data_IF_310944102988
#
_entry.id   IF_310944102988
#
_cell.length_a   1.000
_cell.length_b   1.000
_cell.length_c   1.000
_cell.angle_alpha   90.00
_cell.angle_beta   90.00
_cell.angle_gamma   90.00
#
_symmetry.space_group_name_H-M   'P 1'
#
loop_
_entity.id
_entity.type
_entity.pdbx_description
1 polymer ?
#
# COMPACT_ATOMS: atom_id res chain seq x y z
N UNK A 1 -10.05 19.47 -0.54
CA UNK A 1 -10.18 19.50 -1.80
C UNK A 1 -8.92 18.77 -2.42
N UNK A 2 -9.50 18.11 -4.03
CA UNK A 2 -8.83 17.69 -5.22
C UNK A 2 -7.31 18.32 -5.38
N UNK A 3 -7.15 17.44 -5.91
CA UNK A 3 -5.40 17.84 -5.89
C UNK A 3 -5.14 16.87 -7.45
N UNK A 4 -4.52 17.98 -8.27
CA UNK A 4 -3.94 17.40 -9.94
C UNK A 4 -2.63 17.00 -10.15
N UNK A 5 -2.31 15.89 -10.83
CA UNK A 5 -0.56 15.86 -11.08
C UNK A 5 -0.42 15.62 -12.07
N UNK A 6 0.61 15.93 -12.61
CA UNK A 6 1.14 15.21 -14.16
C UNK A 6 2.38 14.67 -13.94
N UNK A 7 2.47 13.14 -13.45
CA UNK A 7 3.78 12.35 -13.45
C UNK A 7 4.45 11.94 -14.80
N UNK A 8 5.58 11.90 -14.41
CA UNK A 8 6.86 11.57 -15.94
C UNK A 8 7.13 10.64 -14.86
N UNK A 9 8.09 9.73 -15.26
CA UNK A 9 8.47 8.33 -14.64
C UNK A 9 9.90 8.20 -16.47
N UNK A 10 10.92 8.47 -15.93
CA UNK A 10 12.18 8.48 -16.36
C UNK A 10 12.29 7.14 -16.39
N UNK A 11 12.82 6.16 -17.24
CA UNK A 11 13.61 4.91 -16.97
C UNK A 11 14.73 4.81 -17.79
N UNK A 12 15.56 5.64 -17.44
CA UNK A 12 17.35 5.48 -18.23
C UNK A 12 18.62 4.68 -18.50
N UNK A 13 17.83 3.44 -18.18
CA UNK A 13 18.86 2.65 -18.13
C UNK A 13 18.41 1.45 -19.15
N UNK A 14 19.72 1.27 -19.91
CA UNK A 14 18.76 0.28 -21.48
C UNK A 14 18.61 -1.17 -21.04
N UNK A 15 18.00 -1.81 -19.95
CA UNK A 15 17.73 -2.74 -19.69
C UNK A 15 16.61 -3.16 -19.15
N UNK A 16 16.02 -4.19 -19.56
CA UNK A 16 14.46 -4.70 -19.41
C UNK A 16 14.59 -4.16 -17.66
N UNK A 17 13.19 -3.54 -17.93
CA UNK A 17 12.29 -3.38 -16.54
C UNK A 17 10.98 -3.50 -16.08
N UNK A 18 10.59 -3.83 -15.14
CA UNK A 18 9.29 -4.29 -14.96
C UNK A 18 8.63 -3.02 -13.89
N UNK A 19 7.69 -2.06 -13.99
CA UNK A 19 7.01 -1.44 -12.94
C UNK A 19 5.59 -1.66 -13.32
N UNK A 20 5.17 -1.73 -11.86
CA UNK A 20 3.03 -1.70 -11.92
C UNK A 20 2.73 -0.28 -12.75
N UNK A 21 1.67 -0.34 -13.43
CA UNK A 21 1.22 1.33 -13.92
C UNK A 21 0.15 1.34 -12.63
N UNK A 22 0.16 2.82 -12.33
CA UNK A 22 -0.93 3.08 -11.84
C UNK A 22 -2.63 3.11 -11.81
N UNK A 23 -3.05 2.28 -10.92
CA UNK A 23 -4.53 2.35 -10.94
C UNK A 23 -5.57 2.80 -11.09
N UNK A 24 -6.75 3.58 -11.00
CA UNK A 24 -7.88 4.34 -10.29
C UNK A 24 -8.23 3.76 -9.27
N UNK A 25 -8.58 3.82 -8.14
CA UNK A 25 -8.64 3.70 -6.57
C UNK A 25 -9.62 4.72 -5.91
N UNK A 26 -9.99 4.16 -4.83
CA UNK A 26 -10.96 5.26 -4.21
C UNK A 26 -10.91 6.50 -3.96
N UNK A 27 -9.39 6.85 -3.92
CA UNK A 27 -8.78 8.20 -3.91
C UNK A 27 -8.32 8.81 -4.33
N UNK A 28 -8.08 8.26 -5.75
CA UNK A 28 -7.68 8.77 -7.22
C UNK A 28 -7.70 8.31 -8.27
N UNK A 29 -7.91 9.17 -9.31
CA UNK A 29 -7.64 8.88 -10.66
C UNK A 29 -7.05 8.95 -11.46
N UNK A 30 -6.76 7.77 -12.43
CA UNK A 30 -5.70 8.09 -13.35
C UNK A 30 -5.81 7.73 -14.63
N UNK A 31 -5.71 9.10 -15.45
CA UNK A 31 -6.26 9.15 -17.12
C UNK A 31 -4.80 9.80 -17.49
N UNK A 32 -4.47 9.72 -18.75
CA UNK A 32 -3.92 10.37 -19.75
C UNK A 32 -2.54 9.68 -19.76
N UNK A 33 -2.44 8.12 -19.45
CA UNK A 33 -1.63 7.22 -19.51
C UNK A 33 -0.67 6.91 -21.01
N UNK A 34 0.03 7.62 -21.00
CA UNK A 34 1.08 7.49 -22.19
C UNK A 34 2.38 6.82 -22.22
N UNK A 35 2.91 5.59 -23.00
CA UNK A 35 4.00 5.25 -22.68
C UNK A 35 5.00 5.52 -24.03
N UNK A 36 6.09 6.12 -23.59
CA UNK A 36 7.09 6.60 -24.63
C UNK A 36 8.01 5.03 -24.53
N UNK A 37 7.83 4.37 -25.13
CA UNK A 37 8.88 3.43 -25.45
C UNK A 37 8.63 2.76 -27.03
N UNK A 38 9.72 2.09 -27.23
CA UNK A 38 10.61 1.72 -28.90
C UNK A 38 9.19 0.13 -28.91
N UNK A 39 9.87 -0.55 -27.33
CA UNK A 39 8.92 -1.70 -27.40
C UNK A 39 8.40 -2.15 -25.93
N UNK A 40 7.23 -2.59 -25.84
CA UNK A 40 7.09 -2.66 -24.38
C UNK A 40 5.71 -4.00 -24.33
N UNK A 41 5.68 -4.40 -23.44
CA UNK A 41 4.83 -6.00 -22.71
C UNK A 41 3.74 -5.10 -21.63
N UNK A 42 2.69 -5.60 -21.89
CA UNK A 42 1.78 -5.46 -20.71
C UNK A 42 1.34 -6.90 -20.11
N UNK A 43 1.21 -6.99 -18.85
CA UNK A 43 0.88 -8.55 -18.29
C UNK A 43 0.55 -8.12 -17.16
N UNK A 44 -1.00 -8.79 -17.05
CA UNK A 44 -1.76 -8.57 -15.72
C UNK A 44 -1.45 -9.83 -14.61
N UNK A 45 -0.98 -9.05 -13.84
CA UNK A 45 0.11 -10.02 -12.23
C UNK A 45 -2.01 -10.49 -11.95
N UNK A 46 -2.12 -12.15 -11.52
CA UNK A 46 -3.20 -12.65 -11.53
C UNK A 46 -3.71 -12.56 -10.04
N UNK A 47 -2.81 -12.34 -9.07
CA UNK A 47 -2.88 -12.60 -7.92
C UNK A 47 -3.83 -11.50 -6.96
N UNK A 48 -3.46 -10.72 -7.61
CA UNK A 48 -4.42 -9.25 -6.91
C UNK A 48 -4.86 -8.21 -8.01
N UNK A 49 -4.22 -8.30 -9.32
CA UNK A 49 -4.98 -7.91 -10.57
C UNK A 49 -4.39 -6.56 -11.07
N UNK A 50 -3.03 -6.47 -10.80
CA UNK A 50 -1.93 -5.38 -10.88
C UNK A 50 -1.57 -5.66 -12.34
N UNK A 51 -1.69 -3.86 -13.18
CA UNK A 51 -1.40 -3.80 -14.31
C UNK A 51 0.26 -4.10 -14.07
N UNK A 52 1.16 -4.63 -14.83
CA UNK A 52 2.81 -4.38 -14.80
C UNK A 52 3.14 -4.15 -16.70
N UNK A 53 4.20 -3.24 -16.70
CA UNK A 53 4.75 -2.93 -18.35
C UNK A 53 5.75 -3.79 -18.07
N UNK A 54 6.45 -4.34 -19.10
CA UNK A 54 7.64 -4.61 -19.17
C UNK A 54 8.35 -3.61 -20.31
N UNK A 55 9.64 -2.89 -19.90
CA UNK A 55 10.36 -1.96 -20.64
C UNK A 55 11.41 -2.44 -20.99
N UNK A 56 11.95 -2.50 -22.49
CA UNK A 56 12.86 -2.71 -22.64
C UNK A 56 13.80 -1.32 -23.46
N UNK A 57 15.06 -0.93 -22.97
CA UNK A 57 15.67 0.11 -23.37
C UNK A 57 14.71 1.82 -22.43
N UNK A 58 15.53 2.67 -22.81
CA UNK A 58 15.03 4.16 -22.15
C UNK A 58 13.82 3.99 -22.77
N UNK A 59 12.96 4.76 -21.85
CA UNK A 59 11.72 4.99 -21.62
C UNK A 59 10.94 5.50 -20.95
N UNK A 60 9.51 6.23 -21.13
CA UNK A 60 8.94 7.60 -20.14
C UNK A 60 7.37 7.24 -20.42
N UNK A 61 7.16 6.94 -18.99
CA UNK A 61 5.92 7.09 -18.76
C UNK A 61 5.10 8.26 -18.07
N UNK A 62 4.16 8.27 -18.91
CA UNK A 62 3.20 10.11 -18.66
C UNK A 62 2.19 9.46 -18.08
N UNK A 63 1.62 10.20 -17.02
CA UNK A 63 0.15 10.35 -16.68
C UNK A 63 -0.17 11.60 -15.64
N UNK A 64 -1.94 11.45 -15.47
CA UNK A 64 -2.18 12.78 -14.78
C UNK A 64 -2.68 11.70 -13.73
N UNK A 65 -2.58 12.22 -12.30
CA UNK A 65 -3.39 11.64 -11.22
C UNK A 65 -4.62 13.09 -10.50
N UNK A 66 -5.82 12.17 -10.46
CA UNK A 66 -6.44 13.11 -9.69
C UNK A 66 -6.94 12.45 -8.16
N UNK A 67 -6.07 13.07 -7.36
CA UNK A 67 -6.59 12.33 -6.08
C UNK A 67 -7.10 13.55 -5.32
N UNK A 68 -8.39 12.62 -4.18
CA UNK A 68 -9.16 13.03 -3.62
C UNK A 68 -8.68 12.63 -2.14
N UNK A 69 -8.86 13.51 -0.80
CA UNK A 69 -9.13 13.08 0.65
C UNK A 69 -10.06 11.92 0.86
N UNK A 70 -9.64 10.99 1.11
CA UNK A 70 -11.06 9.76 1.63
C UNK A 70 -10.79 9.23 2.82
N UNK A 71 -12.00 9.58 3.28
CA UNK A 71 -12.41 8.61 4.86
C UNK A 71 -13.31 8.17 4.71
N UNK A 72 -13.59 6.59 5.49
CA UNK A 72 -14.72 5.82 6.08
C UNK A 72 -14.30 5.57 7.02
N UNK A 73 -15.41 4.70 7.86
CA UNK A 73 -16.02 4.05 9.10
C UNK A 73 -16.27 3.07 8.84
N UNK A 74 -15.88 2.36 10.49
CA UNK A 74 -16.49 0.89 10.46
C UNK A 74 -18.00 0.98 10.82
N UNK A 75 -18.81 0.54 10.64
CA UNK A 75 -20.48 0.43 11.03
C UNK A 75 -20.51 -0.33 12.25
N UNK A 76 -20.68 0.67 13.36
CA UNK A 76 -20.53 0.16 14.43
C UNK A 76 -21.48 -1.24 15.10
N UNK A 77 -22.37 -1.98 13.89
CA UNK A 77 -22.97 -3.07 13.84
C UNK A 77 -22.45 -4.08 13.74
N UNK A 78 -20.85 -3.90 12.89
CA UNK A 78 -20.13 -5.07 12.38
C UNK A 78 -19.55 -5.71 13.66
N UNK A 79 -19.41 -7.35 13.71
CA UNK A 79 -18.98 -8.17 14.10
C UNK A 79 -18.07 -8.89 13.34
N UNK A 80 -16.83 -9.65 14.14
CA UNK A 80 -16.30 -10.75 12.75
C UNK A 80 -16.96 -11.73 12.63
N UNK A 81 -18.34 -12.06 12.87
CA UNK A 81 -18.60 -13.20 12.42
C UNK A 81 -19.74 -12.66 11.60
N UNK A 82 -20.12 -10.84 10.73
CA UNK A 82 -20.57 -10.24 9.60
C UNK A 82 -19.56 -11.03 8.24
N UNK A 83 -18.41 -10.95 8.85
CA UNK A 83 -17.77 -11.78 7.13
C UNK A 83 -17.87 -13.50 6.49
N UNK A 84 -19.14 -13.93 7.57
CA UNK A 84 -19.73 -15.25 7.18
C UNK A 84 -20.20 -15.35 5.62
N UNK A 85 -21.12 -13.86 5.73
CA UNK A 85 -22.02 -13.65 4.64
C UNK A 85 -21.53 -12.59 3.44
N UNK A 86 -20.41 -12.34 3.56
CA UNK A 86 -18.80 -11.67 2.45
C UNK A 86 -18.63 -12.67 2.04
N UNK A 87 -18.25 -12.18 -0.04
CA UNK A 87 -17.39 -12.92 -0.71
C UNK A 87 -16.25 -12.08 -0.59
N UNK A 88 -15.56 -13.34 0.27
CA UNK A 88 -14.09 -12.34 0.37
C UNK A 88 -12.70 -13.48 -0.39
N UNK A 89 -12.10 -12.10 -1.47
CA UNK A 89 -11.14 -12.93 -2.52
C UNK A 89 -9.98 -13.81 -1.47
N UNK A 90 -9.91 -15.05 -1.62
CA UNK A 90 -8.92 -16.11 -0.83
C UNK A 90 -7.54 -15.12 -0.75
N UNK A 91 -6.94 -14.57 -1.80
CA UNK A 91 -5.75 -14.26 -1.78
C UNK A 91 -5.58 -13.01 -0.43
N UNK A 92 -6.78 -12.23 0.38
CA UNK A 92 -6.65 -11.45 1.31
C UNK A 92 -6.39 -12.12 2.68
N UNK A 93 -7.02 -13.43 3.08
CA UNK A 93 -6.49 -14.40 4.30
C UNK A 93 -5.69 -15.65 3.43
N UNK A 94 -4.87 -15.40 2.46
CA UNK A 94 -3.78 -16.70 2.15
C UNK A 94 -2.59 -15.32 2.88
N UNK A 95 -1.67 -16.70 3.79
CA UNK A 95 -0.42 -16.25 4.54
C UNK A 95 0.66 -16.43 3.41
N UNK A 96 1.82 -15.58 3.62
CA UNK A 96 2.63 -15.25 2.66
C UNK A 96 4.00 -15.37 3.77
N UNK A 97 5.23 -14.85 2.95
CA UNK A 97 6.86 -14.85 3.93
C UNK A 97 6.43 -13.40 4.26
N UNK A 98 5.60 -12.44 3.96
CA UNK A 98 5.82 -11.35 4.54
C UNK A 98 3.98 -11.11 5.38
N UNK A 99 2.96 -11.94 5.33
CA UNK A 99 2.02 -11.22 6.13
C UNK A 99 1.45 -13.23 6.50
N UNK A 100 1.64 -13.17 7.59
CA UNK A 100 0.82 -14.71 7.95
C UNK A 100 0.44 -14.68 9.35
N UNK A 101 -1.01 -14.79 9.67
CA UNK A 101 -2.29 -14.79 11.01
C UNK A 101 -1.64 -16.04 11.68
N UNK A 102 -1.79 -17.36 10.74
CA UNK A 102 -1.17 -18.26 10.95
C UNK A 102 -0.40 -18.64 11.53
N UNK A 103 0.95 -17.98 11.89
CA UNK A 103 2.19 -17.98 12.70
C UNK A 103 1.45 -17.60 14.25
N UNK A 104 1.77 -18.48 15.10
CA UNK A 104 1.41 -18.79 16.46
C UNK A 104 1.63 -17.93 17.57
N UNK A 105 2.88 -16.95 17.42
CA UNK A 105 3.04 -15.92 18.17
C UNK A 105 2.23 -15.11 18.00
N UNK A 106 1.79 -14.38 16.57
CA UNK A 106 0.93 -13.54 16.02
C UNK A 106 -0.48 -13.61 16.37
N UNK A 107 -0.88 -15.14 16.69
CA UNK A 107 -2.10 -15.65 17.18
C UNK A 107 -2.29 -15.27 18.68
N UNK A 108 -1.46 -15.52 19.49
CA UNK A 108 -1.02 -15.74 20.33
C UNK A 108 -1.23 -14.13 21.31
N UNK A 109 -0.29 -12.81 20.48
CA UNK A 109 -0.28 -11.71 20.52
C UNK A 109 -1.79 -11.47 20.55
N UNK A 110 -2.62 -11.50 19.26
CA UNK A 110 -3.79 -10.81 19.11
C UNK A 110 -4.88 -11.32 20.02
N UNK A 111 -4.75 -12.64 20.85
CA UNK A 111 -5.68 -13.02 21.64
C UNK A 111 -5.35 -13.12 23.16
N UNK A 112 -4.09 -12.23 23.19
CA UNK A 112 -3.77 -11.19 24.50
C UNK A 112 -4.37 -9.86 24.33
N UNK A 113 -4.18 -9.56 23.43
CA UNK A 113 -4.90 -7.56 22.70
C UNK A 113 -6.41 -7.42 22.89
N UNK A 114 -7.04 -8.84 22.62
CA UNK A 114 -8.36 -8.82 22.15
C UNK A 114 -9.42 -9.56 23.19
N UNK A 115 -8.63 -10.38 24.08
CA UNK A 115 -9.99 -11.21 24.55
C UNK A 115 -10.79 -11.74 23.89
N UNK A 116 -11.79 -11.39 24.53
CA UNK A 116 -12.82 -11.67 23.60
C UNK A 116 -13.92 -11.06 23.14
N UNK A 117 -12.95 -9.91 22.97
CA UNK A 117 -13.88 -8.82 21.70
C UNK A 117 -14.34 -9.54 19.97
N UNK A 118 -14.94 -9.19 19.62
CA UNK A 118 -15.77 -9.42 18.78
C UNK A 118 -16.44 -8.24 17.95
N UNK A 119 -16.50 -7.16 18.68
CA UNK A 119 -16.75 -5.68 17.62
C UNK A 119 -15.45 -5.49 16.43
N UNK A 120 -16.17 -5.12 15.13
CA UNK A 120 -15.25 -5.16 14.45
C UNK A 120 -14.52 -3.42 14.37
N UNK A 121 -14.60 -2.97 14.51
CA UNK A 121 -14.67 -1.32 14.92
C UNK A 121 -13.45 -1.70 15.54
N UNK A 122 -13.60 -2.21 17.35
CA UNK A 122 -13.02 -2.56 18.26
C UNK A 122 -11.55 -2.98 17.94
N UNK A 123 -11.85 -4.63 17.48
CA UNK A 123 -11.30 -5.48 17.57
C UNK A 123 -9.98 -4.54 16.17
N UNK A 124 -10.27 -3.99 15.07
CA UNK A 124 -9.32 -3.35 14.65
C UNK A 124 -8.86 -2.46 15.36
N UNK A 125 -9.45 -1.15 15.90
CA UNK A 125 -8.67 -0.10 16.33
C UNK A 125 -8.01 -0.85 17.56
N UNK A 126 -7.94 -1.61 18.44
CA UNK A 126 -7.29 -2.61 19.25
C UNK A 126 -6.13 -2.68 18.92
N UNK A 127 -5.87 -3.80 17.67
CA UNK A 127 -5.03 -3.88 16.86
C UNK A 127 -3.97 -2.82 16.29
N UNK A 128 -4.41 -1.99 15.96
CA UNK A 128 -4.16 -0.77 15.07
C UNK A 128 -3.19 -0.13 16.32
N UNK A 129 -3.83 0.62 17.04
CA UNK A 129 -3.20 0.98 18.14
C UNK A 129 -2.31 0.30 19.28
N UNK A 130 -2.21 -1.00 19.51
CA UNK A 130 -0.96 -2.19 19.50
C UNK A 130 0.04 -1.62 18.77
N UNK A 131 -0.27 -1.77 17.28
CA UNK A 131 0.80 -2.23 16.53
C UNK A 131 1.63 -0.54 16.48
N UNK A 132 1.08 0.19 16.52
CA UNK A 132 2.05 1.89 17.09
C UNK A 132 2.22 2.16 18.53
N UNK A 133 2.19 1.42 19.65
CA UNK A 133 2.46 1.19 20.54
C UNK A 133 3.93 0.11 20.27
N UNK A 134 3.65 -1.18 19.80
CA UNK A 134 4.71 -2.14 19.56
C UNK A 134 6.19 -1.77 18.84
N UNK A 135 5.93 -1.33 17.48
CA UNK A 135 6.44 -0.76 16.81
C UNK A 135 7.47 0.11 16.95
N UNK A 136 8.60 0.81 16.28
CA UNK A 136 9.18 2.20 16.36
C UNK A 136 9.39 2.06 14.89
N UNK A 137 9.61 3.75 14.46
CA UNK A 137 9.41 3.62 12.79
C UNK A 137 11.08 4.06 13.03
N UNK A 138 11.77 3.05 11.96
CA UNK A 138 13.00 3.31 12.01
C UNK A 138 13.84 2.05 10.41
N UNK A 139 15.25 2.48 10.48
CA UNK A 139 16.09 1.29 9.22
C UNK A 139 15.38 1.17 8.40
N UNK A 140 15.00 2.09 7.41
CA UNK A 140 13.77 1.80 5.98
C UNK A 140 14.82 0.88 5.40
N UNK A 141 14.36 -0.37 4.35
CA UNK A 141 15.34 -1.45 3.46
C UNK A 141 14.58 -1.16 2.12
N UNK A 142 15.61 -1.72 1.27
CA UNK A 142 14.94 -1.84 0.03
C UNK A 142 14.32 -3.42 -0.04
N UNK A 143 12.87 -3.13 -0.22
CA UNK A 143 11.48 -4.17 -0.43
C UNK A 143 11.33 -4.29 0.22
N UNK A 144 10.43 -5.16 1.10
CA UNK A 144 9.65 -5.20 2.66
C UNK A 144 9.72 -6.13 2.85
N UNK A 145 9.55 -5.52 4.27
CA UNK A 145 10.02 -6.04 5.72
C UNK A 145 8.76 -7.22 5.61
N UNK A 146 9.29 -8.41 6.12
CA UNK A 146 8.38 -9.38 6.59
C UNK A 146 7.62 -9.26 8.07
N UNK A 147 6.50 -9.72 8.28
CA UNK A 147 6.07 -9.24 9.70
C UNK A 147 6.99 -10.19 10.85
N UNK A 148 7.42 -10.83 10.89
CA UNK A 148 8.59 -11.68 11.57
C UNK A 148 9.31 -11.16 12.05
N UNK A 149 10.15 -9.87 10.96
CA UNK A 149 11.07 -9.52 11.31
C UNK A 149 10.86 -8.02 12.12
N UNK A 150 9.59 -7.33 12.13
CA UNK A 150 9.13 -6.39 12.42
C UNK A 150 8.69 -7.04 14.00
N UNK A 151 7.95 -8.32 14.05
CA UNK A 151 7.82 -9.31 15.58
C UNK A 151 8.81 -8.64 16.41
N UNK A 152 10.06 -9.63 15.51
CA UNK A 152 11.27 -9.41 16.48
C UNK A 152 12.37 -8.38 16.82
N UNK A 153 12.42 -7.81 15.97
CA UNK A 153 12.97 -6.37 15.90
C UNK A 153 12.82 -5.11 16.87
N UNK A 154 11.24 -4.76 16.49
CA UNK A 154 10.55 -3.81 16.54
C UNK A 154 10.38 -2.91 16.39
N UNK A 155 11.66 -2.68 15.29
CA UNK A 155 12.46 -1.65 14.32
C UNK A 155 12.04 -1.94 12.83
N UNK A 156 11.36 -1.06 12.54
CA UNK A 156 10.92 -1.24 11.35
C UNK A 156 10.52 -0.13 10.24
N UNK A 157 9.72 -0.07 8.69
CA UNK A 157 9.39 0.83 8.09
C UNK A 157 7.93 1.23 7.57
N UNK A 158 7.84 1.35 6.79
CA UNK A 158 6.02 1.11 6.24
C UNK A 158 5.70 0.37 6.10
N UNK A 159 6.38 -0.36 5.39
CA UNK A 159 6.03 -1.97 4.95
C UNK A 159 6.35 -3.06 6.07
N UNK A 160 6.94 -2.91 7.47
CA UNK A 160 7.07 -3.53 8.65
C UNK A 160 5.90 -3.17 9.39
N UNK A 161 5.29 -1.61 9.47
CA UNK A 161 4.34 -1.75 10.32
C UNK A 161 2.94 -2.28 9.33
N UNK A 162 2.88 -2.63 8.05
CA UNK A 162 1.86 -2.67 7.54
C UNK A 162 1.85 -4.50 7.44
N UNK A 163 2.95 -5.24 7.50
CA UNK A 163 3.05 -6.31 7.18
C UNK A 163 2.53 -6.98 8.38
N UNK A 164 2.80 -6.47 9.97
CA UNK A 164 2.97 -6.91 11.08
C UNK A 164 1.21 -6.45 11.54
N UNK A 165 0.89 -5.56 10.99
CA UNK A 165 -0.82 -5.23 11.31
C UNK A 165 -1.31 -6.28 11.11
N UNK A 166 -0.84 -6.26 8.78
CA UNK A 166 -1.72 -7.41 8.10
C UNK A 166 -1.63 -8.94 9.17
N UNK A 167 -0.48 -9.02 9.57
CA UNK A 167 -0.71 -10.80 9.97
C UNK A 167 -1.89 -10.69 11.35
N UNK A 168 -1.82 -9.56 12.31
CA UNK A 168 -2.96 -9.90 13.18
C UNK A 168 -4.17 -9.27 13.10
N UNK A 169 -4.54 -8.92 11.72
CA UNK A 169 -5.98 -8.72 11.42
C UNK A 169 -6.67 -10.11 10.71
N UNK A 170 -5.09 -10.66 9.87
CA UNK A 170 -5.08 -11.86 8.99
C UNK A 170 -5.97 -13.23 10.45
N UNK A 171 -4.93 -12.86 11.81
CA UNK A 171 -4.86 -13.95 12.84
C UNK A 171 -6.62 -14.03 13.09
N UNK A 172 -7.52 -12.94 13.04
CA UNK A 172 -8.92 -12.64 13.51
C UNK A 172 -9.43 -13.14 12.06
N UNK A 173 -9.50 -13.42 11.00
CA UNK A 173 -10.32 -13.44 9.43
C UNK A 173 -10.45 -12.13 9.15
N UNK A 174 -9.76 -11.15 9.52
CA UNK A 174 -9.87 -9.74 9.14
C UNK A 174 -9.16 -9.66 7.79
N UNK A 175 -9.98 -9.28 6.56
CA UNK A 175 -9.42 -9.85 5.02
C UNK A 175 -8.76 -8.18 4.69
N UNK A 176 -7.52 -8.27 4.72
CA UNK A 176 -6.74 -6.96 3.72
C UNK A 176 -6.40 -6.89 2.98
N UNK A 177 -5.04 -6.02 2.49
CA UNK A 177 -4.79 -5.97 1.55
C UNK A 177 -3.38 -4.67 1.37
N UNK A 178 -2.44 -4.96 1.34
CA UNK A 178 -1.40 -4.19 1.13
C UNK A 178 -1.09 -3.43 -0.01
N UNK A 179 -1.15 -1.96 0.53
CA UNK A 179 -1.38 -1.13 -1.07
C UNK A 179 -0.02 -0.11 -0.90
N UNK A 180 0.49 -0.36 -2.20
CA UNK A 180 2.11 0.11 -1.99
C UNK A 180 1.59 1.31 -3.32
N UNK A 181 2.52 2.25 -3.10
CA UNK A 181 2.39 3.36 -3.90
C UNK A 181 3.71 4.64 -3.31
N UNK A 182 3.17 6.09 -3.30
CA UNK A 182 3.96 6.70 -3.23
C UNK A 182 3.26 7.90 -2.38
N UNK A 183 3.50 8.74 -1.80
CA UNK A 183 3.43 9.74 -1.03
C UNK A 183 4.03 11.06 -2.00
N UNK A 184 3.15 11.97 -2.79
CA UNK A 184 3.38 13.32 -3.62
C UNK A 184 4.04 14.21 -2.74
N UNK A 185 5.48 14.75 -2.71
CA UNK A 185 5.81 15.37 -2.01
C UNK A 185 5.08 17.01 -2.23
N UNK A 186 4.68 17.82 -1.37
CA UNK A 186 4.35 19.22 -1.26
C UNK A 186 5.53 20.12 -1.81
N UNK A 187 5.50 20.52 -2.65
CA UNK A 187 6.84 21.96 -3.33
C UNK A 187 6.19 22.63 -3.26
N UNK A 188 6.00 23.58 -2.09
CA UNK A 188 5.44 24.83 -1.95
C UNK A 188 6.04 25.66 -3.11
N UNK A 189 7.21 25.86 -3.37
CA UNK A 189 7.70 26.53 -4.39
C UNK A 189 6.48 26.46 -6.09
N UNK A 190 6.62 25.08 -6.15
CA UNK A 190 5.68 24.75 -7.30
C UNK A 190 4.33 24.88 -7.24
N UNK A 191 3.53 24.91 -5.98
CA UNK A 191 2.23 25.09 -5.59
C UNK A 191 2.42 26.47 -5.95
N UNK A 192 3.19 27.33 -5.43
CA UNK A 192 2.86 29.35 -5.67
C UNK A 192 3.15 29.16 -7.14
N UNK A 193 3.92 28.58 -7.84
CA UNK A 193 3.99 29.17 -8.86
C UNK A 193 3.16 28.06 -10.24
N UNK A 194 2.27 27.48 -9.10
CA UNK A 194 1.16 26.90 -9.92
C UNK A 194 -0.42 27.25 -10.10
N UNK A 195 -0.66 28.98 -9.57
CA UNK A 195 -1.76 29.43 -9.89
C UNK A 195 -2.34 28.99 -11.68
N UNK A 196 -1.18 28.84 -12.24
CA UNK A 196 -2.12 28.76 -14.19
C UNK A 196 -0.72 27.35 -15.00
N UNK A 197 0.17 26.71 -13.79
CA UNK A 197 0.68 25.56 -14.63
C UNK A 197 0.25 24.39 -13.87
N UNK A 198 0.09 23.17 -14.70
CA UNK A 198 0.10 21.51 -13.93
C UNK A 198 1.54 21.21 -13.51
N UNK A 199 1.23 20.29 -12.41
CA UNK A 199 2.66 20.32 -11.42
C UNK A 199 3.19 19.53 -12.54
N UNK A 200 4.59 19.21 -12.86
CA UNK A 200 5.27 17.71 -13.08
C UNK A 200 5.83 17.33 -12.17
N UNK A 201 5.67 16.33 -11.90
CA UNK A 201 6.09 15.25 -10.63
C UNK A 201 6.98 14.44 -11.35
N UNK A 202 8.32 14.19 -11.08
CA UNK A 202 9.32 13.01 -11.30
C UNK A 202 9.25 12.03 -10.43
N UNK A 203 10.64 10.79 -10.59
CA UNK A 203 10.51 10.13 -9.22
C UNK A 203 11.07 10.61 -7.97
N UNK A 204 12.21 11.33 -8.06
CA UNK A 204 12.27 12.23 -7.09
C UNK A 204 11.39 13.14 -6.59
N UNK A 205 10.32 13.39 -6.72
CA UNK A 205 9.24 14.32 -6.10
C UNK A 205 8.80 13.21 -5.34
N UNK A 206 8.87 11.82 -5.20
CA UNK A 206 7.82 10.88 -4.99
C UNK A 206 8.44 9.66 -3.55
N UNK A 207 7.88 10.10 -2.47
CA UNK A 207 8.15 9.02 -1.31
C UNK A 207 7.50 7.60 -1.48
N UNK A 208 8.75 6.89 -1.28
CA UNK A 208 8.01 5.32 -1.19
C UNK A 208 7.27 4.94 -0.03
N UNK A 209 6.22 4.83 -0.22
CA UNK A 209 5.22 4.26 0.77
C UNK A 209 4.37 3.04 0.70
N UNK A 210 4.12 2.35 1.65
CA UNK A 210 2.89 1.48 2.12
C UNK A 210 2.13 1.54 3.23
N UNK A 211 1.20 1.11 2.98
CA UNK A 211 -0.17 1.05 4.01
C UNK A 211 -0.97 -0.24 3.73
N UNK A 212 -2.20 -0.01 4.37
CA UNK A 212 -2.95 -1.01 4.48
C UNK A 212 -5.12 -0.64 3.77
N UNK A 213 -5.67 -1.49 3.50
CA UNK A 213 -6.70 -1.57 3.24
C UNK A 213 -7.46 -3.09 3.29
N UNK A 214 -8.39 -2.67 4.77
CA UNK A 214 -9.19 -3.85 5.12
C UNK A 214 -10.66 -3.59 4.35
N UNK A 215 -10.83 -5.06 3.76
CA UNK A 215 -12.42 -4.95 3.36
C UNK A 215 -13.72 -5.10 4.35
N UNK A 216 -14.21 -4.57 4.33
CA UNK A 216 -15.53 -4.50 5.34
C UNK A 216 -16.87 -5.22 4.29
N UNK A 217 -17.45 -6.05 5.74
CA UNK A 217 -18.50 -6.76 5.55
C UNK A 217 -19.41 -5.96 4.27
N UNK A 218 -19.63 -5.48 4.18
CA UNK A 218 -20.17 -4.63 3.02
C UNK A 218 -20.31 -4.32 2.23
N UNK A 219 -18.27 -4.70 1.65
CA UNK A 219 -17.58 -4.61 0.81
C UNK A 219 -17.19 -3.69 0.44
N UNK A 220 -17.30 -2.13 1.17
CA UNK A 220 -16.20 -1.47 0.90
C UNK A 220 -14.90 -1.41 1.86
N UNK A 221 -13.84 -0.62 1.50
CA UNK A 221 -12.36 -0.62 2.27
C UNK A 221 -12.53 0.83 2.97
N UNK A 222 -11.87 0.06 3.80
CA UNK A 222 -11.17 0.89 4.87
C UNK A 222 -9.92 1.34 5.32
N UNK A 223 -9.29 2.03 5.43
CA UNK A 223 -7.85 2.11 4.88
C UNK A 223 -7.02 2.68 6.62
N UNK A 224 -6.00 1.95 6.70
CA UNK A 224 -5.00 1.94 7.91
C UNK A 224 -3.76 2.45 7.45
N UNK A 225 -3.50 4.04 7.54
CA UNK A 225 -2.02 4.12 7.99
C UNK A 225 -0.65 4.05 9.04
N UNK A 226 -0.55 3.05 9.92
CA UNK A 226 -0.03 3.07 10.80
C UNK A 226 1.10 3.96 10.99
N UNK A 227 2.20 3.84 10.32
CA UNK A 227 3.71 4.34 10.00
C UNK A 227 3.82 6.10 9.85
N UNK A 228 2.72 6.60 9.48
CA UNK A 228 2.24 8.07 8.94
C UNK A 228 1.93 8.74 10.70
N UNK A 229 0.94 7.71 11.16
CA UNK A 229 -0.18 8.31 12.17
C UNK A 229 1.19 8.18 13.52
N UNK A 230 1.88 6.78 13.47
CA UNK A 230 2.96 7.14 14.47
C UNK A 230 4.15 8.52 14.21
N UNK A 231 4.40 8.16 13.11
CA UNK A 231 5.11 9.59 13.11
C UNK A 231 4.55 10.76 13.34
N UNK A 232 3.45 11.17 13.00
CA UNK A 232 2.58 12.40 14.07
C UNK A 232 2.48 12.31 15.22
N UNK A 233 1.95 10.99 15.79
CA UNK A 233 2.19 11.14 17.21
C UNK A 233 3.97 11.31 17.97
N UNK A 234 4.49 11.09 16.88
CA UNK A 234 6.09 11.31 17.62
C UNK A 234 6.31 12.68 17.12
N UNK A 235 5.65 13.65 16.75
CA UNK A 235 6.33 14.75 16.30
C UNK A 235 7.29 14.99 14.75
N UNK A 236 7.05 13.76 13.97
CA UNK A 236 7.96 13.86 13.31
C UNK A 236 7.74 13.93 11.97
N UNK A 237 6.23 14.40 11.74
CA UNK A 237 5.48 14.59 10.50
C UNK A 237 4.56 15.12 11.05
N UNK A 238 3.49 16.51 10.04
CA UNK A 238 2.62 17.19 9.84
C UNK A 238 1.45 16.80 8.92
N UNK A 239 2.13 15.21 8.09
CA UNK A 239 1.57 14.74 7.37
C UNK A 239 0.34 14.08 8.19
N UNK A 240 -1.13 14.08 7.00
CA UNK A 240 -2.52 14.04 7.69
C UNK A 240 -2.51 12.04 7.12
N UNK A 241 -3.12 11.38 7.42
CA UNK A 241 -3.27 10.02 7.52
C UNK A 241 -3.42 8.86 8.84
N UNK A 242 -4.06 7.93 8.31
CA UNK A 242 -3.70 6.77 9.99
C UNK A 242 -5.01 6.00 9.71
N UNK A 243 -5.56 5.92 11.06
CA UNK A 243 -7.26 5.08 10.71
C UNK A 243 -8.25 5.51 10.24
N UNK A 244 -8.71 5.02 9.11
CA UNK A 244 -9.98 5.94 7.94
C UNK A 244 -9.38 6.30 7.56
N UNK A 245 -8.88 7.17 6.96
CA UNK A 245 -8.12 8.03 6.28
C UNK A 245 -6.79 8.61 5.80
N UNK A 246 -7.28 8.78 4.48
CA UNK A 246 -6.23 8.89 3.40
C UNK A 246 -6.12 10.43 2.61
N UNK A 247 -5.06 11.14 3.16
CA UNK A 247 -5.45 12.29 2.05
C UNK A 247 -4.89 12.51 0.74
N UNK A 248 -5.14 13.57 0.32
CA UNK A 248 -4.88 13.62 -1.88
C UNK A 248 -4.02 14.00 -2.13
N UNK A 249 -2.61 13.23 -1.37
CA UNK A 249 -1.02 12.98 -1.84
C UNK A 249 -0.65 12.12 -1.62
N UNK A 250 -1.46 10.54 -2.18
CA UNK A 250 -1.17 9.22 -1.93
C UNK A 250 -1.42 9.04 -3.87
N UNK A 251 -0.84 8.21 -4.64
CA UNK A 251 -0.66 7.66 -5.38
C UNK A 251 -0.68 6.17 -5.06
N UNK A 252 -1.41 5.13 -5.46
CA UNK A 252 -1.32 4.07 -5.74
C UNK A 252 -0.77 3.52 -7.01
N UNK A 253 0.17 2.69 -7.07
CA UNK A 253 0.66 1.64 -8.23
C UNK A 253 0.32 0.02 -8.28
N UNK A 254 0.37 -0.49 -6.81
CA UNK A 254 0.16 -1.73 -7.06
C UNK A 254 -0.45 -2.42 -5.44
N UNK A 255 -1.34 -3.27 -5.62
CA UNK A 255 -1.98 -3.96 -4.41
C UNK A 255 -1.01 -5.03 -3.97
N UNK A 256 -1.07 -5.45 -2.99
CA UNK A 256 -0.61 -6.93 -2.58
C UNK A 256 1.17 -7.08 -2.53
N UNK A 257 1.33 -8.19 -2.15
CA UNK A 257 3.11 -8.55 -1.65
C UNK A 257 3.36 -10.31 -2.22
N UNK A 258 4.27 -10.74 -2.53
CA UNK A 258 4.91 -12.08 -3.27
C UNK A 258 4.49 -12.31 -4.52
N UNK A 259 5.07 -11.52 -5.10
CA UNK A 259 4.06 -11.81 -6.66
C UNK A 259 5.76 -12.86 -7.56
N UNK A 260 4.91 -13.68 -8.21
CA UNK A 260 5.40 -14.60 -8.75
C UNK A 260 4.96 -14.36 -10.42
N UNK A 261 5.95 -13.83 -11.34
CA UNK A 261 5.78 -13.10 -12.73
C UNK A 261 6.27 -13.68 -13.25
N UNK A 262 6.13 -14.74 -14.80
CA UNK A 262 6.39 -15.24 -15.66
C UNK A 262 6.58 -14.53 -16.92
N UNK A 263 7.86 -14.09 -16.93
CA UNK A 263 8.05 -13.02 -18.32
C UNK A 263 9.10 -13.80 -19.35
N UNK A 264 8.41 -14.20 -20.53
CA UNK A 264 9.06 -14.64 -21.70
C UNK A 264 9.83 -16.06 -20.96
N UNK A 265 8.89 -17.06 -20.58
CA UNK A 265 9.00 -18.36 -20.15
C UNK A 265 10.10 -18.40 -18.48
N UNK A 266 10.42 -17.06 -18.42
CA UNK A 266 11.09 -17.33 -17.08
C UNK A 266 10.67 -16.47 -15.64
N UNK A 267 10.35 -17.28 -14.82
CA UNK A 267 9.78 -16.83 -13.51
C UNK A 267 10.46 -15.97 -12.45
N UNK A 268 10.07 -14.82 -12.00
CA UNK A 268 10.29 -13.81 -10.90
C UNK A 268 9.80 -13.90 -9.42
N UNK A 269 10.31 -13.48 -8.70
CA UNK A 269 10.14 -13.60 -7.42
C UNK A 269 9.93 -12.38 -7.43
N UNK A 270 9.10 -11.55 -7.16
CA UNK A 270 9.06 -9.74 -6.81
C UNK A 270 8.49 -9.74 -5.06
N UNK A 271 8.88 -9.12 -4.46
CA UNK A 271 8.24 -8.48 -3.18
C UNK A 271 7.29 -7.33 -3.42
N UNK A 272 7.49 -6.58 -3.76
CA UNK A 272 6.91 -5.25 -4.13
C UNK A 272 6.69 -5.03 -5.52
N UNK A 273 6.45 -4.02 -6.67
CA UNK A 273 5.50 -3.56 -7.31
C UNK A 273 5.73 -2.21 -7.17
N UNK A 274 6.38 -1.47 -6.57
CA UNK A 274 6.64 0.20 -6.19
C UNK A 274 7.49 0.95 -7.14
N UNK A 275 8.92 0.26 -7.46
CA UNK A 275 9.23 0.86 -8.32
C UNK A 275 9.97 0.58 -9.68
N UNK A 276 10.73 0.72 -10.50
CA UNK A 276 11.25 -0.30 -11.52
C UNK A 276 12.17 -1.30 -10.87
N UNK A 277 12.10 -2.51 -11.08
CA UNK A 277 12.60 -3.72 -11.10
C UNK A 277 13.50 -3.80 -12.47
N UNK A 278 15.06 -3.75 -12.66
CA UNK A 278 15.55 -4.85 -13.63
C UNK A 278 16.56 -6.01 -13.74
N UNK A 279 15.69 -6.55 -14.85
CA UNK A 279 15.35 -8.07 -15.26
C UNK A 279 16.46 -8.80 -16.36
#
# INVERSE_FOLDING_TARGET
MSKKYKIRLGLDKPLTSLFSIPQSSYYHYVSNLKINALKYQLIEEKKWGNKVIVLKDKSEINFTVKSFPFKSSINPKFTLSSYQKTKIPKVYLTPNQFINGKDEKIKSLAKKILGQETNLLTVVKKLYDFTLEYLTYGKPIDGLYPYSQALNEKITDCGGFSTFLASLLQSKNIPSRLVVGFIMKKNIIKDLLNKFQVLRYTFHDLFMHAWLEILLPDGSFFPLDPSIEWKRKKGLTKRQGGFGFIPADRLVVSYGCDFELNINGKNYKIDLLQKPIFI
#
